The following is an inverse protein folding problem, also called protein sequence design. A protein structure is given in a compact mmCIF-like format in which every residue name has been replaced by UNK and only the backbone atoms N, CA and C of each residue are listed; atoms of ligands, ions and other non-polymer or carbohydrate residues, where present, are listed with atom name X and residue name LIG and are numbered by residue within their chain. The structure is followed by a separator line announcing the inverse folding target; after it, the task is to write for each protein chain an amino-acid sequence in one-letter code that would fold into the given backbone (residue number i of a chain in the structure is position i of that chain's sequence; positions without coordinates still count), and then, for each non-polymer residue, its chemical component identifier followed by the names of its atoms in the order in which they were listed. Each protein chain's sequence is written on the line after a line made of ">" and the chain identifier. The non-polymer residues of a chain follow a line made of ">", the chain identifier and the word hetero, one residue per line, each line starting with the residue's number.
data_IF_683539553249
#
_entry.id   IF_683539553249
#
_cell.length_a   1.000
_cell.length_b   1.000
_cell.length_c   1.000
_cell.angle_alpha   90.00
_cell.angle_beta   90.00
_cell.angle_gamma   90.00
#
_symmetry.space_group_name_H-M   'P 1'
#
loop_
_entity.id
_entity.type
_entity.pdbx_description
1 polymer ?
#
# COMPACT_ATOMS: atom_id res chain seq x y z
N UNK A 1 -12.94 -8.83 -23.90
CA UNK A 1 -11.45 -8.52 -23.02
C UNK A 1 -11.59 -8.50 -21.73
N UNK A 2 -10.57 -9.51 -20.97
CA UNK A 2 -11.33 -9.88 -19.95
C UNK A 2 -10.96 -8.68 -18.32
N UNK A 3 -11.63 -9.00 -17.92
CA UNK A 3 -11.64 -7.90 -16.71
C UNK A 3 -10.52 -8.99 -15.97
N UNK A 4 -9.31 -8.66 -16.08
CA UNK A 4 -7.90 -8.77 -14.96
C UNK A 4 -8.52 -8.67 -13.46
N UNK A 5 -8.86 -10.78 -13.06
CA UNK A 5 -9.71 -10.43 -11.42
C UNK A 5 -8.86 -9.40 -10.83
N UNK A 6 -9.23 -7.98 -9.76
CA UNK A 6 -9.06 -7.43 -8.91
C UNK A 6 -8.46 -8.24 -7.81
N UNK A 7 -6.75 -8.62 -7.79
CA UNK A 7 -6.51 -8.87 -6.90
C UNK A 7 -6.82 -8.77 -5.27
N UNK A 8 -7.72 -9.39 -4.32
CA UNK A 8 -8.05 -8.79 -3.63
C UNK A 8 -7.29 -8.22 -2.31
N UNK A 9 -7.54 -6.73 -2.52
CA UNK A 9 -7.12 -5.63 -1.75
C UNK A 9 -7.51 -6.21 -0.06
N UNK A 10 -8.84 -6.62 0.27
CA UNK A 10 -9.36 -6.64 1.14
C UNK A 10 -8.66 -7.08 2.11
N UNK A 11 -7.45 -8.08 1.99
CA UNK A 11 -6.88 -8.65 3.49
C UNK A 11 -5.93 -7.66 3.75
N UNK A 12 -5.35 -7.26 3.02
CA UNK A 12 -4.41 -6.23 2.87
C UNK A 12 -4.89 -4.77 3.79
N UNK A 13 -6.31 -4.06 3.58
CA UNK A 13 -6.96 -2.88 3.87
C UNK A 13 -7.54 -3.83 5.30
N UNK A 14 -8.11 -4.95 5.75
CA UNK A 14 -8.43 -5.29 6.81
C UNK A 14 -7.61 -5.27 8.18
N UNK A 15 -6.36 -5.76 7.73
CA UNK A 15 -5.22 -5.56 8.98
C UNK A 15 -4.76 -4.56 9.44
N UNK A 16 -5.51 -3.27 8.65
CA UNK A 16 -5.35 -2.20 9.74
C UNK A 16 -6.23 -0.91 9.72
N UNK A 17 -6.41 0.11 10.23
CA UNK A 17 -7.70 0.88 9.77
C UNK A 17 -7.15 2.38 9.39
N UNK A 18 -5.56 2.71 9.71
CA UNK A 18 -5.50 3.12 9.18
C UNK A 18 -4.74 3.03 7.56
N UNK A 19 -4.58 1.93 7.48
CA UNK A 19 -4.29 1.58 5.98
C UNK A 19 -5.82 1.82 5.40
N UNK A 20 -7.14 1.57 5.63
CA UNK A 20 -8.24 1.57 5.38
C UNK A 20 -8.57 3.42 4.93
N UNK A 21 -8.46 3.84 6.32
CA UNK A 21 -8.14 5.55 5.87
C UNK A 21 -7.76 6.21 4.71
N UNK A 22 -6.49 5.42 4.73
CA UNK A 22 -5.48 6.07 4.20
C UNK A 22 -5.82 5.58 2.21
N UNK A 23 -6.48 4.29 1.71
CA UNK A 23 -6.91 4.44 0.71
C UNK A 23 -8.33 4.73 0.37
N UNK A 24 -9.31 5.08 1.71
CA UNK A 24 -10.33 5.91 1.06
C UNK A 24 -9.61 6.98 1.00
N UNK A 25 -9.07 7.67 1.82
CA UNK A 25 -8.59 9.32 1.24
C UNK A 25 -7.81 9.25 -0.22
N UNK A 26 -7.26 8.47 -0.61
CA UNK A 26 -6.99 8.80 -2.09
C UNK A 26 -7.68 8.24 -3.50
N UNK A 27 -8.65 6.80 -2.88
CA UNK A 27 -9.59 7.09 -4.00
C UNK A 27 -10.57 8.02 -4.05
N UNK A 28 -11.11 8.89 -2.90
CA UNK A 28 -11.28 10.03 -3.52
C UNK A 28 -11.18 10.90 -4.65
N UNK A 29 -10.28 11.07 -5.15
CA UNK A 29 -9.35 11.56 -6.14
C UNK A 29 -9.51 10.33 -7.37
N UNK A 30 -8.66 9.12 -6.89
CA UNK A 30 -8.85 8.34 -7.96
C UNK A 30 -9.07 6.71 -7.28
N UNK A 31 -10.35 6.23 -7.76
CA UNK A 31 -10.25 4.85 -7.05
C UNK A 31 -8.76 3.70 -8.20
N UNK A 32 -8.74 4.06 -8.99
CA UNK A 32 -7.91 3.24 -9.64
C UNK A 32 -6.65 3.39 -8.91
N UNK A 33 -6.00 4.45 -8.97
CA UNK A 33 -4.97 5.32 -8.17
C UNK A 33 -4.40 4.36 -7.28
N UNK A 34 -5.61 4.72 -6.75
CA UNK A 34 -5.51 3.91 -4.91
C UNK A 34 -5.20 2.36 -4.95
N UNK A 35 -6.25 1.66 -5.54
CA UNK A 35 -5.78 0.29 -5.60
C UNK A 35 -4.50 0.05 -6.32
N UNK A 36 -3.66 0.73 -7.42
CA UNK A 36 -2.05 0.33 -7.51
C UNK A 36 -1.36 0.48 -6.92
N UNK A 37 -1.80 2.36 -6.06
CA UNK A 37 -1.05 1.92 -4.74
C UNK A 37 -0.83 1.33 -3.85
N UNK A 38 -1.87 0.51 -2.98
CA UNK A 38 -1.94 -0.75 -2.26
C UNK A 38 -1.02 -1.98 -2.51
N UNK A 39 -1.11 -2.40 -4.36
CA UNK A 39 -0.81 -3.31 -4.57
C UNK A 39 1.09 -2.99 -4.71
N UNK A 40 1.14 -1.73 -5.42
CA UNK A 40 3.02 -1.30 -4.88
C UNK A 40 3.12 -1.69 -3.50
N UNK A 41 2.53 -0.64 -2.47
CA UNK A 41 2.96 -0.84 -1.08
C UNK A 41 3.00 -2.11 -1.14
N UNK A 42 2.05 -3.48 -1.40
CA UNK A 42 2.13 -4.62 -0.61
C UNK A 42 2.93 -5.50 -0.91
N UNK A 43 3.19 -5.12 -2.74
CA UNK A 43 4.75 -5.24 -3.04
C UNK A 43 6.05 -4.83 -3.02
N UNK A 44 6.37 -3.64 -2.89
CA UNK A 44 7.48 -3.32 -1.64
C UNK A 44 7.47 -3.77 -0.24
N UNK A 45 6.44 -3.87 0.68
CA UNK A 45 6.87 -4.54 1.80
C UNK A 45 6.99 -5.70 1.86
N UNK A 46 6.62 -6.73 0.86
CA UNK A 46 7.49 -8.00 0.36
C UNK A 46 8.90 -8.32 0.37
N UNK A 47 8.95 -7.46 -0.74
CA UNK A 47 10.23 -7.41 -1.43
C UNK A 47 11.50 -6.75 -0.29
N UNK A 48 10.97 -5.59 0.53
CA UNK A 48 12.24 -5.24 1.45
C UNK A 48 11.77 -6.00 2.60
N UNK A 49 10.98 -6.78 3.03
CA UNK A 49 10.56 -7.30 4.13
C UNK A 49 10.13 -6.45 5.19
N UNK A 50 9.55 -5.36 4.80
CA UNK A 50 9.02 -4.61 5.94
C UNK A 50 7.85 -4.69 5.99
N UNK A 51 7.03 -4.17 6.93
CA UNK A 51 5.51 -3.99 7.25
C UNK A 51 5.05 -2.29 6.88
N UNK A 52 3.90 -2.45 6.38
CA UNK A 52 3.81 -1.10 5.46
C UNK A 52 3.52 -0.06 7.34
N UNK A 53 3.42 -0.88 8.37
CA UNK A 53 3.43 0.34 9.60
C UNK A 53 4.64 0.61 10.19
N UNK A 54 5.51 -0.37 9.61
CA UNK A 54 6.99 -0.18 10.25
C UNK A 54 7.44 0.74 9.01
N UNK A 55 7.24 0.58 7.97
CA UNK A 55 8.15 1.92 7.18
C UNK A 55 7.15 3.37 7.48
N UNK A 56 5.96 3.46 7.80
CA UNK A 56 5.22 4.54 8.19
C UNK A 56 6.32 4.95 9.25
N UNK A 57 6.36 4.53 9.86
CA UNK A 57 7.28 4.96 11.15
C UNK A 57 8.57 4.73 11.07
N UNK A 58 9.15 4.20 9.96
CA UNK A 58 10.81 4.76 9.70
C UNK A 58 11.09 6.11 9.61
N UNK A 59 12.02 6.23 10.59
CA UNK A 59 13.34 7.66 10.06
C UNK A 59 13.85 8.21 9.13
N UNK A 60 13.76 9.31 8.56
CA UNK A 60 14.09 9.77 7.08
C UNK A 60 15.22 9.24 6.44
N UNK A 61 16.38 8.70 7.47
CA UNK A 61 17.93 8.33 6.73
C UNK A 61 17.48 6.75 6.33
N UNK A 62 16.86 6.44 7.61
CA UNK A 62 16.77 4.59 6.76
C UNK A 62 15.73 4.41 5.71
N UNK A 63 14.45 5.33 6.17
CA UNK A 63 13.51 5.37 4.81
C UNK A 63 14.06 5.53 3.31
N UNK A 64 15.10 6.94 3.29
CA UNK A 64 15.69 7.26 1.49
C UNK A 64 16.47 6.16 1.90
N UNK A 65 17.68 5.57 2.34
CA UNK A 65 17.78 4.08 2.01
C UNK A 65 17.65 2.92 1.62
N UNK A 66 16.02 3.09 1.69
CA UNK A 66 14.87 1.94 1.30
C UNK A 66 14.30 2.20 0.37
N UNK A 67 14.48 3.44 -0.47
CA UNK A 67 13.64 4.05 -1.57
C UNK A 67 14.92 4.38 -3.02
N UNK A 68 15.90 4.52 -2.43
CA UNK A 68 16.77 5.54 -3.08
C UNK A 68 18.32 4.25 -3.51
#
# INVERSE_FOLDING_TARGET
>A
MNPKRPRRLEPFLAESDDRRRWHRNVAQGSRATADVYVRRLAAFCRLMKVTPEALARMADKPLRDLVM
#
